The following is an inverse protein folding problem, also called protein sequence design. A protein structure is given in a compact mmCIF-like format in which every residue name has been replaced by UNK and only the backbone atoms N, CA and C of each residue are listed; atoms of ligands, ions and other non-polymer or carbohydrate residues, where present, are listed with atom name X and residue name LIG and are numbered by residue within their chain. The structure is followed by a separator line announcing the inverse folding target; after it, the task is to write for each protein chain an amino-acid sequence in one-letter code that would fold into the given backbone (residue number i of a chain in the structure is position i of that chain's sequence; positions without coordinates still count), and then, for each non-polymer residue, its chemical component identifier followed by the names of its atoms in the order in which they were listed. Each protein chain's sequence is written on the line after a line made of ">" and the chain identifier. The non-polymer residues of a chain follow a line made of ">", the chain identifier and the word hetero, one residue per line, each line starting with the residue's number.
data_IF_048755646679
#
_entry.id   IF_048755646679
#
_cell.length_a   1.000
_cell.length_b   1.000
_cell.length_c   1.000
_cell.angle_alpha   90.00
_cell.angle_beta   90.00
_cell.angle_gamma   90.00
#
_symmetry.space_group_name_H-M   'P 1'
#
loop_
_entity.id
_entity.type
_entity.pdbx_description
1 polymer ?
#
# COMPACT_ATOMS: atom_id res chain seq x y z
N UNK A 1 4.21 27.30 -21.74
CA UNK A 1 5.13 25.67 -21.96
C UNK A 1 6.05 25.35 -20.92
N UNK A 2 6.35 26.49 -20.15
CA UNK A 2 7.74 26.33 -19.58
C UNK A 2 7.29 25.65 -18.00
N UNK A 3 5.98 25.94 -17.72
CA UNK A 3 5.36 25.32 -16.50
C UNK A 3 5.11 23.94 -16.82
N UNK A 4 4.34 23.60 -18.18
CA UNK A 4 3.68 22.28 -18.27
C UNK A 4 4.85 21.31 -18.34
N UNK A 5 6.19 21.95 -19.28
CA UNK A 5 7.06 21.18 -19.30
C UNK A 5 7.70 20.60 -17.50
N UNK A 6 7.76 21.45 -16.58
CA UNK A 6 8.42 21.65 -15.38
C UNK A 6 7.80 20.67 -14.83
N UNK A 7 6.32 20.44 -14.77
CA UNK A 7 5.58 19.49 -13.99
C UNK A 7 5.57 17.93 -14.72
N UNK A 8 5.57 17.90 -15.98
CA UNK A 8 5.82 16.71 -17.03
C UNK A 8 7.58 16.44 -16.06
N UNK A 9 8.15 16.85 -16.36
CA UNK A 9 9.53 16.41 -15.59
C UNK A 9 9.40 15.95 -14.15
N UNK A 10 8.74 16.46 -13.19
CA UNK A 10 8.74 16.64 -11.94
C UNK A 10 8.39 15.15 -11.57
N UNK A 11 6.90 14.93 -12.54
CA UNK A 11 5.83 13.69 -13.04
C UNK A 11 7.10 12.13 -13.44
N UNK A 12 7.61 12.58 -14.19
CA UNK A 12 8.76 11.72 -14.74
C UNK A 12 9.99 11.37 -13.60
N UNK A 13 10.41 11.69 -13.01
CA UNK A 13 10.72 11.60 -11.77
C UNK A 13 10.26 11.50 -10.90
N UNK A 14 9.04 11.49 -10.21
CA UNK A 14 8.38 10.39 -9.32
C UNK A 14 7.91 9.55 -10.04
N UNK A 15 7.35 8.91 -11.21
CA UNK A 15 7.55 7.85 -11.50
C UNK A 15 8.56 6.83 -11.58
N UNK A 16 10.01 7.28 -12.10
CA UNK A 16 10.80 7.03 -11.55
C UNK A 16 11.47 6.46 -10.29
N UNK A 17 11.03 7.32 -9.47
CA UNK A 17 11.59 7.23 -7.93
C UNK A 17 10.26 5.58 -7.42
N UNK A 18 8.72 6.33 -8.26
CA UNK A 18 8.35 4.97 -7.57
C UNK A 18 8.40 2.95 -8.10
N UNK A 19 9.70 3.03 -9.52
CA UNK A 19 9.96 2.27 -9.61
C UNK A 19 11.21 1.36 -8.97
N UNK A 20 11.95 2.53 -8.61
CA UNK A 20 13.03 2.19 -7.63
C UNK A 20 12.67 1.78 -6.39
N UNK A 21 11.80 2.57 -5.55
CA UNK A 21 10.86 1.89 -4.39
C UNK A 21 10.45 0.63 -4.74
N UNK A 22 9.42 0.21 -5.39
CA UNK A 22 9.04 -1.12 -6.19
C UNK A 22 10.03 -1.84 -6.36
N UNK A 23 11.29 -1.58 -6.94
CA UNK A 23 11.98 -2.90 -7.29
C UNK A 23 12.49 -3.04 -5.70
N UNK A 24 13.01 -2.33 -5.03
CA UNK A 24 13.68 -2.82 -3.07
C UNK A 24 12.27 -3.19 -2.53
N UNK A 25 11.20 -2.48 -2.52
CA UNK A 25 9.97 -3.20 -1.55
C UNK A 25 9.44 -4.39 -2.14
N UNK A 26 9.38 -4.55 -3.19
CA UNK A 26 8.46 -5.94 -4.18
C UNK A 26 8.82 -6.79 -3.20
N UNK A 27 10.02 -7.33 -3.11
CA UNK A 27 10.52 -8.89 -2.49
C UNK A 27 10.30 -8.47 -1.12
N UNK A 28 11.04 -7.31 -0.20
CA UNK A 28 10.64 -6.88 1.05
C UNK A 28 9.21 -6.92 1.72
N UNK A 29 8.64 -6.65 0.52
CA UNK A 29 7.15 -6.76 1.45
C UNK A 29 6.23 -8.22 1.42
N UNK A 30 6.57 -8.56 0.45
CA UNK A 30 6.35 -10.62 -0.15
C UNK A 30 6.63 -10.86 1.74
N UNK A 31 7.91 -11.11 1.86
CA UNK A 31 8.51 -11.81 3.00
C UNK A 31 8.17 -10.80 4.41
N UNK A 32 7.78 -9.75 4.55
CA UNK A 32 7.34 -8.82 5.47
C UNK A 32 5.78 -9.56 5.91
N UNK A 33 4.71 -9.26 4.89
CA UNK A 33 3.41 -9.52 5.47
C UNK A 33 3.17 -11.19 5.12
N UNK A 34 3.88 -11.89 4.63
CA UNK A 34 4.02 -13.12 5.14
C UNK A 34 4.03 -14.18 6.21
N UNK A 35 6.01 -13.32 6.86
CA UNK A 35 6.18 -13.69 8.10
C UNK A 35 5.11 -13.00 9.14
N UNK A 36 4.79 -11.79 8.89
CA UNK A 36 3.61 -10.87 9.71
C UNK A 36 2.43 -11.64 9.94
N UNK A 37 1.79 -12.63 8.90
CA UNK A 37 0.76 -13.23 8.78
C UNK A 37 0.93 -13.86 10.07
N UNK A 38 1.97 -14.87 9.91
CA UNK A 38 2.15 -16.36 10.95
C UNK A 38 2.53 -15.51 12.29
N UNK A 39 3.56 -14.70 12.38
CA UNK A 39 3.51 -13.78 13.92
C UNK A 39 2.37 -13.62 14.39
N UNK A 40 1.59 -12.52 13.62
CA UNK A 40 0.27 -12.17 14.05
C UNK A 40 -0.78 -13.38 15.09
N UNK A 41 -0.78 -14.71 13.82
CA UNK A 41 -1.73 -15.59 14.31
C UNK A 41 -1.52 -16.67 15.52
N UNK A 42 -0.16 -16.55 16.02
CA UNK A 42 0.64 -17.14 16.88
C UNK A 42 0.58 -16.31 17.94
N UNK A 43 0.66 -15.07 17.93
CA UNK A 43 0.23 -13.92 19.20
C UNK A 43 -0.57 -14.34 19.43
N UNK A 44 -1.98 -14.23 18.88
CA UNK A 44 -3.29 -14.19 18.81
C UNK A 44 -3.47 -15.38 20.07
N UNK A 45 -2.68 -16.46 19.16
CA UNK A 45 -3.28 -18.17 20.04
C UNK A 45 -2.64 -18.05 21.39
N UNK A 46 -1.34 -17.10 21.73
CA UNK A 46 -0.58 -17.00 22.79
C UNK A 46 -1.39 -16.16 23.77
N UNK A 47 -2.26 -14.79 23.20
CA UNK A 47 -2.81 -14.44 24.20
C UNK A 47 -4.50 -14.95 24.74
N UNK A 48 -4.36 -15.83 23.66
CA UNK A 48 -6.25 -17.22 24.38
C UNK A 48 -5.42 -17.61 25.00
N UNK A 49 -4.39 -18.26 25.47
CA UNK A 49 -3.72 -19.20 26.36
C UNK A 49 -3.85 -18.25 27.56
N UNK A 50 -4.11 -18.85 28.58
CA UNK A 50 -3.72 -18.33 30.20
C UNK A 50 -2.47 -17.89 30.56
N UNK A 51 -2.15 -17.23 31.07
CA UNK A 51 -0.93 -16.30 31.60
C UNK A 51 -0.81 -15.16 32.08
N UNK A 52 0.62 -14.19 32.87
CA UNK A 52 0.29 -13.48 33.73
C UNK A 52 -0.16 -11.88 33.21
N UNK A 53 -0.43 -11.57 33.50
CA UNK A 53 -1.18 -9.83 33.42
C UNK A 53 0.19 -9.40 32.67
N UNK A 54 1.52 -9.66 32.57
CA UNK A 54 2.70 -8.25 32.59
C UNK A 54 2.84 -9.16 31.26
N UNK A 55 3.28 -10.91 30.61
CA UNK A 55 3.51 -11.33 29.49
C UNK A 55 1.78 -11.01 28.84
N UNK A 56 0.46 -11.07 29.25
CA UNK A 56 -0.30 -10.99 27.90
C UNK A 56 -0.66 -8.81 27.58
N UNK A 57 0.20 -8.17 28.97
CA UNK A 57 0.39 -6.98 28.02
C UNK A 57 1.36 -6.73 26.85
N UNK A 58 2.32 -7.51 27.36
CA UNK A 58 3.99 -7.35 26.11
C UNK A 58 3.09 -8.24 24.88
N UNK A 59 2.44 -9.14 24.98
CA UNK A 59 2.14 -10.08 23.72
C UNK A 59 1.05 -9.00 22.71
N UNK A 60 0.35 -8.08 23.98
CA UNK A 60 -0.90 -7.35 23.17
C UNK A 60 -0.06 -6.14 22.87
N UNK A 61 1.19 -5.35 23.04
CA UNK A 61 1.58 -4.20 22.98
C UNK A 61 2.47 -4.54 21.43
N UNK A 62 2.83 -6.19 21.36
CA UNK A 62 3.52 -6.66 19.99
C UNK A 62 2.73 -6.89 19.00
N UNK A 63 1.46 -7.59 19.34
CA UNK A 63 0.64 -7.99 17.89
C UNK A 63 0.25 -5.93 17.75
N UNK A 64 -0.09 -5.42 18.77
CA UNK A 64 0.11 -3.55 17.71
C UNK A 64 0.50 -2.99 17.48
N UNK A 65 2.09 -3.36 17.77
CA UNK A 65 3.56 -2.76 16.95
C UNK A 65 2.97 -3.58 15.24
N UNK A 66 3.23 -4.57 15.80
CA UNK A 66 3.02 -5.83 14.43
C UNK A 66 2.05 -5.55 13.29
N UNK A 67 0.58 -5.04 14.04
CA UNK A 67 -0.52 -4.67 13.35
C UNK A 67 0.09 -3.51 12.20
N UNK A 68 0.64 -2.57 13.40
CA UNK A 68 1.34 -0.88 12.87
C UNK A 68 2.26 -1.24 11.43
N UNK A 69 3.16 -2.39 11.38
CA UNK A 69 4.26 -2.08 10.21
C UNK A 69 3.50 -2.93 9.10
N UNK A 70 2.37 -3.26 9.14
CA UNK A 70 1.98 -3.75 7.99
C UNK A 70 0.65 -2.75 7.39
N UNK A 71 -0.04 -2.02 8.47
CA UNK A 71 -0.51 -0.62 8.19
C UNK A 71 -0.36 0.43 7.50
N UNK A 72 1.02 0.47 8.36
CA UNK A 72 1.79 2.41 7.87
C UNK A 72 2.19 1.94 5.89
N UNK A 73 2.67 1.02 5.19
CA UNK A 73 2.98 0.47 4.12
C UNK A 73 1.33 0.69 3.37
N UNK A 74 0.41 -0.03 3.79
CA UNK A 74 -0.57 0.02 3.24
C UNK A 74 -1.45 0.99 2.57
N UNK A 75 -1.50 1.65 4.05
CA UNK A 75 -2.21 3.00 4.05
C UNK A 75 -1.78 4.13 3.03
N UNK A 76 0.00 3.91 3.21
CA UNK A 76 0.59 5.21 2.17
C UNK A 76 0.52 4.83 0.66
N UNK A 77 0.46 3.42 0.57
CA UNK A 77 0.14 3.23 -1.04
C UNK A 77 -0.95 3.19 -1.48
N UNK A 78 -2.11 2.89 -0.22
CA UNK A 78 -3.10 3.35 -0.68
C UNK A 78 -3.63 5.22 -1.23
N UNK A 79 -2.82 6.11 -0.16
CA UNK A 79 -2.74 7.81 -0.09
C UNK A 79 -2.16 8.05 -1.80
N UNK A 80 -1.06 7.29 -1.52
CA UNK A 80 -0.07 7.18 -3.27
C UNK A 80 -0.90 7.23 -4.73
N UNK A 81 -2.25 6.09 -4.06
CA UNK A 81 -2.76 5.86 -5.67
C UNK A 81 -4.57 6.70 -5.53
N UNK A 82 -4.79 7.32 -4.28
CA UNK A 82 -5.40 8.05 -4.27
C UNK A 82 -4.63 9.75 -5.31
N UNK A 83 -3.89 10.34 -4.47
CA UNK A 83 -2.92 11.49 -4.92
C UNK A 83 -3.04 11.59 -6.50
N UNK A 84 -2.55 9.94 -7.08
CA UNK A 84 -2.55 10.13 -8.45
C UNK A 84 -3.85 9.95 -9.16
N UNK A 85 -4.32 9.70 -8.98
CA UNK A 85 -6.49 9.72 -9.32
C UNK A 85 -6.73 11.20 -8.98
N UNK A 86 -6.31 11.79 -7.68
CA UNK A 86 -6.85 13.28 -8.16
C UNK A 86 -5.80 14.23 -8.78
N UNK A 87 -5.10 13.84 -9.54
CA UNK A 87 -3.51 14.58 -10.32
C UNK A 87 -4.23 14.39 -11.91
N UNK A 88 -4.85 12.94 -11.63
CA UNK A 88 -5.67 12.69 -13.05
C UNK A 88 -6.57 13.64 -13.07
N UNK A 89 -7.61 13.97 -12.12
CA UNK A 89 -8.80 14.86 -12.40
C UNK A 89 -8.55 16.34 -12.33
N UNK A 90 -7.85 16.98 -11.18
CA UNK A 90 -6.96 17.83 -11.73
C UNK A 90 -6.67 18.81 -12.40
N UNK A 91 -5.90 17.92 -13.64
CA UNK A 91 -5.64 17.82 -14.90
C UNK A 91 -6.81 18.02 -15.81
N UNK A 92 -7.87 17.26 -15.80
CA UNK A 92 -8.76 17.39 -16.36
C UNK A 92 -9.29 18.65 -16.12
N UNK A 93 -9.70 19.37 -15.13
CA UNK A 93 -10.27 20.12 -15.41
C UNK A 93 -9.62 21.98 -15.24
N UNK A 94 -7.91 21.65 -16.04
CA UNK A 94 -7.21 23.20 -16.32
C UNK A 94 -7.90 23.36 -17.06
N UNK A 95 -7.52 25.00 -17.72
CA UNK A 95 -7.28 25.37 -18.68
C UNK A 95 -6.97 25.08 -19.67
N UNK A 96 -6.91 23.79 -20.18
CA UNK A 96 -6.45 23.31 -21.59
C UNK A 96 -7.34 24.15 -22.75
N UNK A 97 -8.27 23.93 -23.01
CA UNK A 97 -8.79 24.30 -24.36
C UNK A 97 -8.67 25.43 -24.97
N UNK A 98 -8.51 26.61 -23.89
CA UNK A 98 -7.68 27.85 -25.05
C UNK A 98 -6.44 27.97 -25.52
N UNK A 99 -5.73 27.17 -25.31
CA UNK A 99 -4.32 26.59 -25.08
C UNK A 99 -3.87 26.57 -26.78
N UNK A 100 -2.30 27.30 -27.13
CA UNK A 100 -1.77 26.43 -28.58
C UNK A 100 -1.82 25.07 -28.83
N UNK A 101 -1.77 24.31 -29.61
CA UNK A 101 -1.74 23.04 -30.55
C UNK A 101 -0.91 22.26 -29.90
N UNK A 102 0.83 23.19 -29.87
CA UNK A 102 1.56 22.31 -29.37
C UNK A 102 1.54 21.83 -27.47
N UNK A 103 0.76 22.73 -26.94
CA UNK A 103 0.10 23.23 -25.60
C UNK A 103 -0.55 21.71 -25.07
N UNK A 104 -1.71 21.46 -26.37
CA UNK A 104 -2.90 20.67 -26.22
C UNK A 104 -2.39 19.11 -26.60
N UNK A 105 -1.34 19.14 -27.47
CA UNK A 105 0.12 17.84 -27.81
C UNK A 105 0.55 17.44 -26.84
N UNK A 106 1.19 17.95 -26.18
CA UNK A 106 2.04 17.43 -24.56
C UNK A 106 1.11 17.64 -23.45
N UNK A 107 -0.08 18.21 -23.91
CA UNK A 107 -1.08 17.84 -22.69
C UNK A 107 -2.04 16.42 -22.80
N UNK A 108 -2.21 15.96 -23.83
CA UNK A 108 -2.53 14.88 -24.28
C UNK A 108 -2.13 13.79 -23.85
N UNK A 109 -0.61 14.10 -24.32
CA UNK A 109 0.05 12.63 -23.75
C UNK A 109 0.14 12.82 -22.25
N UNK A 110 0.31 13.76 -21.99
CA UNK A 110 0.83 13.61 -20.52
C UNK A 110 -0.79 12.70 -20.00
N UNK A 111 -1.93 13.55 -20.40
CA UNK A 111 -3.20 12.96 -19.41
C UNK A 111 -3.52 11.87 -19.65
N UNK A 112 -2.95 10.85 -21.02
CA UNK A 112 -3.02 9.67 -21.13
C UNK A 112 -1.66 8.29 -19.95
N UNK A 113 -0.62 9.20 -20.02
CA UNK A 113 0.20 8.60 -18.97
C UNK A 113 -0.24 9.19 -17.39
N UNK A 114 -1.31 9.75 -17.04
CA UNK A 114 -1.54 9.63 -15.53
C UNK A 114 -2.99 9.31 -15.19
N UNK A 115 -3.43 8.73 -16.53
CA UNK A 115 -4.68 7.80 -16.69
C UNK A 115 -4.49 6.69 -15.59
N UNK A 116 -3.52 5.77 -16.06
CA UNK A 116 -2.99 5.27 -14.75
C UNK A 116 -2.57 5.34 -13.41
N UNK A 117 -3.16 5.33 -12.42
CA UNK A 117 -2.69 5.44 -10.91
C UNK A 117 -1.32 4.75 -10.50
N UNK A 118 -0.60 5.32 -10.13
CA UNK A 118 0.66 4.96 -9.75
C UNK A 118 0.03 3.70 -7.87
N UNK A 119 0.25 2.45 -8.37
CA UNK A 119 0.50 1.83 -7.33
C UNK A 119 1.47 0.75 -7.60
N UNK A 120 2.02 0.43 -6.37
CA UNK A 120 3.00 -0.02 -5.83
C UNK A 120 2.47 -1.48 -5.06
N UNK A 121 3.45 -2.44 -5.55
CA UNK A 121 2.87 -4.05 -5.96
C UNK A 121 3.71 -5.05 -5.10
N UNK A 122 3.54 -5.59 -4.45
CA UNK A 122 4.64 -6.88 -3.86
C UNK A 122 4.79 -8.09 -4.97
N UNK A 123 5.88 -8.21 -5.42
CA UNK A 123 6.11 -9.05 -6.45
C UNK A 123 5.13 -9.28 -7.41
N UNK A 124 4.45 -7.87 -7.62
CA UNK A 124 3.72 -7.66 -8.58
C UNK A 124 2.42 -8.91 -8.65
N UNK A 125 2.17 -9.17 -7.39
CA UNK A 125 1.14 -10.02 -7.00
C UNK A 125 0.43 -9.69 -6.15
N UNK A 126 0.09 -8.65 -5.28
CA UNK A 126 -0.62 -8.07 -4.77
C UNK A 126 -0.43 -6.22 -3.92
N UNK A 127 -1.30 -5.42 -4.81
CA UNK A 127 -1.06 -3.89 -4.26
C UNK A 127 -0.76 -3.85 -3.11
N UNK A 128 -0.15 -2.65 -2.91
CA UNK A 128 0.32 -2.38 -1.64
C UNK A 128 -1.22 -1.01 -1.26
N UNK A 129 -2.32 -2.01 -0.71
CA UNK A 129 -3.41 -1.36 -0.17
C UNK A 129 -3.74 -1.64 1.05
N UNK A 130 -4.92 -0.75 1.70
CA UNK A 130 -5.83 -1.08 2.78
C UNK A 130 -6.28 -2.08 2.81
N UNK A 131 -6.96 -2.71 1.35
CA UNK A 131 -7.78 -3.91 1.07
C UNK A 131 -6.81 -4.59 1.20
N UNK A 132 -5.28 -4.74 0.70
CA UNK A 132 -4.35 -5.72 1.19
C UNK A 132 -3.84 -6.27 2.71
N UNK A 133 -3.97 -5.20 3.32
CA UNK A 133 -4.14 -5.39 4.75
C UNK A 133 -5.19 -5.81 6.15
N UNK A 134 -6.20 -5.65 5.34
CA UNK A 134 -7.66 -5.66 5.52
C UNK A 134 -7.47 -7.46 5.28
N UNK A 135 -7.19 -8.12 3.85
CA UNK A 135 -6.86 -9.51 3.69
C UNK A 135 -6.17 -10.10 4.73
N UNK A 136 -5.12 -9.66 4.88
CA UNK A 136 -3.58 -10.27 5.90
C UNK A 136 -4.46 -10.50 7.21
N UNK A 137 -5.07 -9.54 7.42
CA UNK A 137 -5.91 -9.63 9.47
C UNK A 137 -6.80 -10.81 8.86
N UNK A 138 -7.09 -10.85 7.95
CA UNK A 138 -8.23 -11.62 7.62
C UNK A 138 -8.31 -13.27 7.81
N UNK A 139 -6.98 -13.35 7.10
CA UNK A 139 -6.19 -14.32 6.94
C UNK A 139 -5.63 -14.58 8.51
N UNK A 140 -5.37 -14.26 9.02
CA UNK A 140 -4.16 -14.80 10.16
C UNK A 140 -5.30 -15.05 11.32
N UNK A 141 -6.63 -14.36 11.36
CA UNK A 141 -7.88 -14.34 12.36
C UNK A 141 -8.31 -15.87 12.05
N UNK A 142 -8.41 -16.11 10.75
CA UNK A 142 -9.04 -17.78 10.12
C UNK A 142 -8.00 -18.50 10.62
N UNK A 143 -6.69 -18.47 10.14
CA UNK A 143 -5.94 -19.22 10.86
C UNK A 143 -6.13 -19.49 12.63
N UNK A 144 -6.53 -18.30 13.28
CA UNK A 144 -6.21 -18.31 14.85
C UNK A 144 -7.76 -19.18 14.71
N UNK A 145 -8.94 -18.62 14.36
CA UNK A 145 -10.05 -19.75 14.79
C UNK A 145 -9.92 -20.83 14.44
N UNK A 146 -9.23 -21.50 13.92
CA UNK A 146 -8.63 -22.83 12.83
C UNK A 146 -7.89 -23.81 14.17
N UNK A 147 -6.97 -23.19 14.19
CA UNK A 147 -5.82 -23.46 15.54
C UNK A 147 -7.14 -23.97 17.15
N UNK A 148 -7.66 -22.44 17.29
CA UNK A 148 -8.57 -22.79 18.35
C UNK A 148 -9.54 -23.99 18.47
N UNK A 149 -9.97 -23.86 17.12
CA UNK A 149 -10.99 -25.44 17.24
C UNK A 149 -10.92 -26.64 16.99
N UNK A 150 -9.22 -26.65 16.84
CA UNK A 150 -8.54 -28.26 16.83
C UNK A 150 -7.60 -28.23 18.11
N UNK A 151 -7.93 -26.93 19.09
CA UNK A 151 -7.10 -27.20 20.53
C UNK A 151 -8.60 -27.58 21.42
N UNK A 152 -9.97 -27.25 20.91
CA UNK A 152 -10.90 -27.48 21.14
C UNK A 152 -11.50 -29.12 21.61
N UNK A 153 -11.18 -29.92 20.50
CA UNK A 153 -11.10 -31.04 20.07
C UNK A 153 -10.18 -32.02 20.68
#
# INVERSE_FOLDING_TARGET
>A
MTRLNKSLKHYEVILTFCDTVQDILSVTLFFQYGVSTLIICVVMTGLALPSSIEFRAFLAMFLFTMTLRIFVPGFLGTQLSHESEELMIATYYSEWIPRSESFKRSFKLFRERIATPIVITGLKMFPLTLLTFVSIMKTAYSFFTLIRTVQEE
#
